data_IF_327960893967
#
_entry.id   IF_327960893967
#
_cell.length_a   1.000
_cell.length_b   1.000
_cell.length_c   1.000
_cell.angle_alpha   90.00
_cell.angle_beta   90.00
_cell.angle_gamma   90.00
#
_symmetry.space_group_name_H-M   'P 1'
#
loop_
_entity.id
_entity.type
_entity.pdbx_description
1 polymer ?
#
# COMPACT_ATOMS: atom_id res chain seq x y z
N UNK A 1 9.13 13.73 -0.53
CA UNK A 1 8.98 12.75 0.77
C UNK A 1 7.92 11.82 0.31
N UNK A 2 6.30 12.82 0.41
CA UNK A 2 5.48 11.94 -0.24
C UNK A 2 5.49 10.97 -1.74
N UNK A 3 6.74 11.48 -2.48
CA UNK A 3 7.17 10.88 -3.26
C UNK A 3 7.58 9.69 -3.62
N UNK A 4 7.91 9.15 -2.21
CA UNK A 4 8.45 7.97 -2.18
C UNK A 4 7.09 6.83 -1.98
N UNK A 5 5.98 7.03 -1.13
CA UNK A 5 4.40 6.20 -1.63
C UNK A 5 4.44 6.69 -2.91
N UNK A 6 4.89 7.86 -3.17
CA UNK A 6 3.70 8.17 -5.28
C UNK A 6 4.96 7.22 -6.08
N UNK A 7 6.43 6.75 -5.80
CA UNK A 7 7.02 5.94 -6.42
C UNK A 7 6.57 4.49 -6.20
N UNK A 8 6.59 4.18 -5.04
CA UNK A 8 5.52 3.11 -4.56
C UNK A 8 4.70 2.80 -5.52
N UNK A 9 3.79 3.55 -5.17
CA UNK A 9 2.21 3.63 -6.02
C UNK A 9 2.33 3.62 -7.35
N UNK A 10 3.51 4.24 -8.01
CA UNK A 10 3.82 3.43 -9.61
C UNK A 10 4.45 2.29 -9.94
N UNK A 11 5.49 1.54 -9.00
CA UNK A 11 5.77 0.24 -9.17
C UNK A 11 4.65 -0.33 -8.79
N UNK A 12 3.57 -1.04 -7.77
CA UNK A 12 3.07 -1.44 -7.48
C UNK A 12 1.33 -0.85 -7.78
N UNK A 13 0.21 -1.57 -8.22
CA UNK A 13 -1.04 -0.70 -8.61
C UNK A 13 -1.68 0.13 -7.74
N UNK A 14 -1.84 1.00 -7.07
CA UNK A 14 -2.86 1.65 -5.90
C UNK A 14 -4.26 1.20 -6.12
N UNK A 15 -4.23 0.14 -5.57
CA UNK A 15 -5.98 -0.34 -5.75
C UNK A 15 -6.65 0.59 -4.73
N UNK A 16 -6.29 1.83 -4.13
CA UNK A 16 -7.19 2.53 -3.05
C UNK A 16 -6.45 3.48 -2.57
N UNK A 17 -7.15 4.56 -2.86
CA UNK A 17 -6.39 5.93 -1.61
C UNK A 17 -7.77 6.30 -0.76
N UNK A 18 -7.82 6.63 0.44
CA UNK A 18 -9.17 7.17 1.60
C UNK A 18 -8.43 7.77 2.28
N UNK A 19 -9.03 8.88 2.55
CA UNK A 19 -9.22 10.00 3.27
C UNK A 19 -9.62 9.62 4.69
N UNK A 20 -8.93 9.61 5.44
CA UNK A 20 -9.39 9.26 7.20
C UNK A 20 -9.15 10.60 7.98
N UNK A 21 -9.67 10.54 8.88
CA UNK A 21 -9.71 11.81 10.18
C UNK A 21 -8.54 11.36 10.79
N UNK A 22 -7.27 10.66 10.38
CA UNK A 22 -6.09 10.61 11.28
C UNK A 22 -4.93 10.47 9.95
N UNK A 23 -5.49 10.49 8.94
CA UNK A 23 -4.22 10.60 7.68
C UNK A 23 -5.24 10.23 6.32
N UNK A 24 -4.10 10.08 5.55
CA UNK A 24 -4.11 9.40 4.45
C UNK A 24 -3.63 7.24 4.56
N UNK A 25 -5.01 6.63 3.89
CA UNK A 25 -4.80 5.35 3.73
C UNK A 25 -4.58 4.92 2.01
N UNK A 26 -3.11 4.32 1.97
CA UNK A 26 -3.44 3.66 1.05
C UNK A 26 -3.10 2.04 0.47
N UNK A 27 -4.03 1.70 0.33
CA UNK A 27 -3.79 0.18 -0.25
C UNK A 27 -3.06 -0.12 -1.36
N UNK A 28 -2.34 -0.75 -1.82
CA UNK A 28 -1.37 -1.49 -2.91
C UNK A 28 -1.65 -2.78 -2.73
N UNK A 29 -1.57 -3.55 -3.85
CA UNK A 29 -1.49 -4.70 -4.56
C UNK A 29 0.14 -4.84 -5.11
N UNK A 30 0.54 -5.67 -4.84
CA UNK A 30 2.33 -6.66 -5.58
C UNK A 30 1.68 -7.36 -5.75
N UNK A 31 2.23 -7.89 -7.21
CA UNK A 31 2.32 -9.09 -8.03
C UNK A 31 4.04 -9.67 -7.19
N UNK A 32 3.97 -10.79 -6.76
CA UNK A 32 5.07 -11.15 -6.33
C UNK A 32 5.37 -12.19 -7.58
N UNK A 33 6.87 -12.05 -7.34
CA UNK A 33 7.48 -12.63 -9.08
C UNK A 33 7.85 -14.11 -8.24
N UNK A 34 7.45 -14.94 -9.44
CA UNK A 34 7.25 -17.14 -9.54
C UNK A 34 6.36 -17.49 -8.21
N UNK A 35 5.01 -16.78 -7.76
CA UNK A 35 4.63 -17.10 -6.34
C UNK A 35 3.32 -17.62 -6.79
N UNK A 36 3.28 -18.05 -7.79
CA UNK A 36 1.94 -18.92 -8.81
C UNK A 36 0.68 -18.53 -8.44
N UNK A 37 1.00 -16.97 -8.80
CA UNK A 37 -0.54 -16.35 -8.79
C UNK A 37 -0.43 -15.25 -7.48
N UNK A 38 0.28 -15.45 -6.56
CA UNK A 38 0.35 -14.95 -5.04
C UNK A 38 0.60 -13.40 -5.29
N UNK A 39 -0.75 -12.50 -4.35
CA UNK A 39 -0.14 -10.89 -4.64
C UNK A 39 -0.06 -10.62 -2.95
N UNK A 40 0.91 -9.45 -2.81
CA UNK A 40 1.10 -9.12 -1.59
C UNK A 40 -0.02 -8.00 -1.87
N UNK A 41 -1.23 -7.66 -0.53
CA UNK A 41 -1.99 -6.89 -0.34
C UNK A 41 -1.30 -5.97 1.09
N UNK A 42 -0.56 -4.63 0.98
CA UNK A 42 -0.27 -3.47 1.39
C UNK A 42 -1.11 -2.63 2.15
N UNK A 43 -1.35 -2.38 3.21
CA UNK A 43 -2.08 -0.94 4.06
C UNK A 43 -1.02 -0.08 4.74
N UNK A 44 -1.03 1.08 4.25
CA UNK A 44 -0.19 2.12 4.42
C UNK A 44 -1.23 3.24 4.98
N UNK A 45 -0.60 4.00 5.89
CA UNK A 45 -1.08 5.25 6.73
C UNK A 45 -0.13 6.25 6.28
N UNK A 46 -0.43 7.37 6.00
CA UNK A 46 0.20 8.62 5.94
C UNK A 46 -0.35 9.67 6.91
N UNK A 47 -0.13 9.88 8.18
CA UNK A 47 -0.57 10.85 9.25
C UNK A 47 -0.08 11.83 8.60
N UNK A 48 -1.53 12.61 9.45
CA UNK A 48 -1.43 14.23 9.71
C UNK A 48 -0.72 14.80 10.15
N UNK A 49 0.08 14.20 11.22
CA UNK A 49 0.62 14.52 12.23
C UNK A 49 2.67 14.36 11.79
N UNK A 50 2.64 13.26 10.76
CA UNK A 50 3.56 12.97 10.41
C UNK A 50 3.76 12.36 8.95
N UNK A 51 4.54 12.92 7.71
CA UNK A 51 4.96 12.44 6.75
C UNK A 51 5.57 11.43 6.30
N UNK A 52 5.90 11.07 7.28
CA UNK A 52 6.27 9.08 7.14
C UNK A 52 5.14 8.41 6.87
N UNK A 53 4.90 7.62 6.17
CA UNK A 53 4.59 6.53 5.94
C UNK A 53 4.88 5.09 6.99
N UNK A 54 3.04 4.76 7.34
CA UNK A 54 3.33 3.67 8.38
C UNK A 54 2.64 2.55 7.76
N UNK A 55 3.23 1.71 8.21
CA UNK A 55 2.61 -0.46 7.52
C UNK A 55 1.84 -0.40 8.85
N UNK A 56 0.22 -0.38 8.31
CA UNK A 56 -0.82 -0.60 8.93
C UNK A 56 -0.44 -2.10 9.00
N UNK A 57 -0.87 -2.95 8.05
CA UNK A 57 -1.00 -4.44 7.24
C UNK A 57 -0.73 -4.81 6.24
N UNK A 58 -0.20 -6.16 6.07
CA UNK A 58 0.11 -6.91 4.79
C UNK A 58 -0.27 -8.15 5.07
N UNK A 59 -0.78 -8.42 3.88
CA UNK A 59 -1.36 -10.04 3.63
C UNK A 59 -1.30 -10.49 2.22
N UNK A 60 -0.89 -11.45 2.58
CA UNK A 60 -1.19 -12.46 1.30
C UNK A 60 -2.44 -12.70 0.36
N UNK A 61 -2.70 -12.39 -0.36
CA UNK A 61 -3.70 -12.59 -1.66
C UNK A 61 -3.26 -13.91 -2.73
N UNK A 62 -4.39 -15.02 -2.56
CA UNK A 62 -4.15 -15.89 -3.38
C UNK A 62 -5.43 -16.20 -4.12
N UNK A 63 -5.17 -16.70 -5.51
CA UNK A 63 -6.42 -16.92 -5.94
C UNK A 63 -7.14 -18.42 -6.01
N UNK A 64 -8.66 -18.37 -5.45
CA UNK A 64 -8.44 -19.37 -4.81
C UNK A 64 -9.27 -20.79 -5.77
#
# INVERSE_FOLDING_TARGET
MVELIQIAAVEGEVVQESNTKFGKEYKMDWEIPNAGGAELRTIWEVSIESSYPSLISAFLKREK
#
